data_IF_383276497472
#
_entry.id   IF_383276497472
#
_cell.length_a   1.000
_cell.length_b   1.000
_cell.length_c   1.000
_cell.angle_alpha   90.00
_cell.angle_beta   90.00
_cell.angle_gamma   90.00
#
_symmetry.space_group_name_H-M   'P 1'
#
loop_
_entity.id
_entity.type
_entity.pdbx_description
1 polymer ?
#
# COMPACT_ATOMS: atom_id res chain seq x y z
N UNK A 1 -21.10 -27.55 20.81
CA UNK A 1 -19.80 -27.67 21.19
C UNK A 1 -19.38 -25.89 20.57
N UNK A 2 -18.92 -25.36 21.15
CA UNK A 2 -19.05 -23.53 20.70
C UNK A 2 -17.77 -23.61 19.73
N UNK A 3 -16.81 -24.72 19.84
CA UNK A 3 -15.36 -24.52 18.70
C UNK A 3 -15.50 -24.61 17.35
N UNK A 4 -17.04 -24.63 16.75
CA UNK A 4 -17.06 -25.21 15.48
C UNK A 4 -17.56 -23.92 14.82
N UNK A 5 -18.85 -23.32 15.79
CA UNK A 5 -19.17 -22.37 15.36
C UNK A 5 -18.23 -20.84 15.04
N UNK A 6 -17.23 -21.05 16.18
CA UNK A 6 -16.35 -19.78 16.22
C UNK A 6 -15.06 -19.86 15.19
N UNK A 7 -14.74 -21.35 14.60
CA UNK A 7 -13.73 -21.66 13.60
C UNK A 7 -14.50 -21.09 12.34
N UNK A 8 -15.52 -21.49 11.87
CA UNK A 8 -16.31 -20.61 10.70
C UNK A 8 -16.43 -18.90 10.96
N UNK A 9 -16.92 -18.78 12.09
CA UNK A 9 -16.41 -17.36 12.07
C UNK A 9 -15.35 -16.67 11.75
N UNK A 10 -14.52 -17.57 12.48
CA UNK A 10 -13.09 -17.05 12.02
C UNK A 10 -12.58 -16.82 10.72
N UNK A 11 -12.87 -18.28 9.87
CA UNK A 11 -12.77 -18.56 8.43
C UNK A 11 -13.18 -16.73 7.85
N UNK A 12 -14.66 -16.94 8.16
CA UNK A 12 -15.34 -15.79 7.32
C UNK A 12 -14.70 -13.92 7.70
N UNK A 13 -14.40 -14.09 8.71
CA UNK A 13 -13.41 -12.83 9.22
C UNK A 13 -12.05 -12.67 8.31
N UNK A 14 -11.95 -14.10 8.16
CA UNK A 14 -10.65 -13.74 7.85
C UNK A 14 -10.20 -13.77 6.41
N UNK A 15 -11.38 -14.41 5.47
CA UNK A 15 -11.40 -14.38 4.49
C UNK A 15 -12.33 -12.23 3.79
N UNK A 16 -12.57 -11.87 4.64
CA UNK A 16 -13.47 -10.58 4.52
C UNK A 16 -11.58 -9.73 4.58
N UNK A 17 -10.91 -9.77 5.66
CA UNK A 17 -9.70 -9.28 6.08
C UNK A 17 -8.95 -9.47 4.86
N UNK A 18 -9.42 -10.86 4.19
CA UNK A 18 -7.71 -11.11 3.32
C UNK A 18 -8.15 -9.79 1.96
N UNK A 19 -9.72 -9.94 1.92
CA UNK A 19 -10.17 -9.14 0.48
C UNK A 19 -9.94 -7.63 0.63
N UNK A 20 -9.62 -7.16 1.46
CA UNK A 20 -9.76 -5.89 2.52
C UNK A 20 -8.19 -5.48 2.24
N UNK A 21 -7.04 -6.17 2.39
CA UNK A 21 -5.46 -6.19 2.71
C UNK A 21 -5.57 -6.08 1.26
N UNK A 22 -5.69 -7.59 0.15
CA UNK A 22 -5.85 -7.52 -0.75
C UNK A 22 -6.12 -5.94 -1.83
N UNK A 23 -6.88 -5.64 -1.42
CA UNK A 23 -7.73 -4.32 -2.06
C UNK A 23 -7.04 -2.85 -1.80
N UNK A 24 -6.32 -2.85 -0.58
CA UNK A 24 -5.13 -1.60 -0.43
C UNK A 24 -3.65 -2.09 -0.78
N UNK A 25 -3.42 -3.11 -1.01
CA UNK A 25 -2.51 -3.60 -1.19
C UNK A 25 -2.31 -2.95 -3.21
N UNK A 26 -3.46 -3.66 -3.44
CA UNK A 26 -3.41 -3.27 -4.82
C UNK A 26 -3.60 -1.56 -5.17
N UNK A 27 -4.33 -0.65 -4.61
CA UNK A 27 -4.07 0.52 -4.89
C UNK A 27 -2.67 1.50 -4.52
N UNK A 28 -2.45 0.39 -3.30
CA UNK A 28 -0.87 0.93 -2.89
C UNK A 28 0.09 1.06 -4.32
N UNK A 29 0.08 -0.41 -5.08
CA UNK A 29 0.67 -0.46 -5.97
C UNK A 29 0.50 0.17 -7.44
N UNK A 30 -0.93 0.25 -7.43
CA UNK A 30 -1.55 1.33 -8.40
C UNK A 30 -0.88 3.03 -8.46
N UNK A 31 -0.71 3.51 -6.87
CA UNK A 31 0.09 4.99 -6.53
C UNK A 31 1.69 4.59 -7.04
N UNK A 32 2.18 3.85 -6.51
CA UNK A 32 3.52 3.76 -7.11
C UNK A 32 3.50 3.57 -8.56
N UNK A 33 2.94 3.11 -9.36
CA UNK A 33 2.97 3.30 -10.80
C UNK A 33 2.71 4.41 -11.08
N UNK A 34 2.06 5.06 -10.56
CA UNK A 34 1.52 6.38 -10.97
C UNK A 34 3.09 7.51 -10.84
N UNK A 35 4.08 6.84 -9.54
CA UNK A 35 4.86 7.91 -9.83
C UNK A 35 6.05 7.70 -10.78
N UNK A 36 6.42 6.28 -10.84
CA UNK A 36 6.80 5.76 -11.82
C UNK A 36 6.78 6.47 -13.44
N UNK A 37 5.87 6.39 -13.93
CA UNK A 37 5.16 6.60 -15.15
C UNK A 37 5.45 8.26 -14.93
N UNK A 38 4.96 9.28 -14.19
CA UNK A 38 5.34 10.38 -14.20
C UNK A 38 6.75 10.70 -13.86
N UNK A 39 7.33 9.83 -13.37
CA UNK A 39 9.32 9.95 -13.50
C UNK A 39 9.98 9.62 -14.82
N UNK A 40 9.38 8.64 -15.73
CA UNK A 40 9.63 8.28 -16.76
C UNK A 40 8.97 8.91 -17.98
N UNK A 41 8.05 9.62 -18.30
CA UNK A 41 7.28 10.98 -18.45
C UNK A 41 8.51 12.23 -18.55
N UNK A 42 9.68 12.66 -17.20
CA UNK A 42 10.11 13.80 -17.26
C UNK A 42 9.35 14.65 -16.56
N UNK A 43 7.97 14.12 -15.95
CA UNK A 43 6.96 15.33 -15.43
C UNK A 43 7.76 15.42 -13.86
N UNK A 44 7.98 16.23 -13.60
CA UNK A 44 8.57 16.51 -12.13
C UNK A 44 7.38 16.85 -10.99
N UNK A 45 6.33 17.80 -11.83
CA UNK A 45 5.05 18.38 -11.31
C UNK A 45 4.63 17.32 -10.76
N UNK A 46 4.19 16.11 -11.65
CA UNK A 46 2.97 15.09 -11.39
C UNK A 46 3.87 14.30 -10.59
N UNK A 47 5.06 14.14 -10.62
CA UNK A 47 5.70 13.38 -9.96
C UNK A 47 5.43 13.70 -8.19
N UNK A 48 5.71 14.76 -8.05
CA UNK A 48 5.89 15.16 -6.70
C UNK A 48 4.45 15.07 -6.57
N UNK A 49 3.38 15.21 -6.75
CA UNK A 49 2.49 15.34 -6.52
C UNK A 49 1.35 14.13 -6.35
N UNK A 50 1.92 13.15 -7.16
CA UNK A 50 1.86 11.41 -6.97
C UNK A 50 2.79 10.74 -6.26
N UNK A 51 3.84 11.49 -5.75
CA UNK A 51 4.60 11.02 -4.74
C UNK A 51 3.83 11.08 -3.19
N UNK A 52 3.55 12.08 -3.57
CA UNK A 52 2.89 12.64 -1.64
C UNK A 52 1.53 11.83 -1.10
N UNK A 53 0.74 11.22 -2.74
CA UNK A 53 -0.51 10.31 -2.25
C UNK A 53 0.42 9.31 -2.14
N UNK A 54 0.64 8.66 -2.73
CA UNK A 54 1.85 7.58 -2.57
C UNK A 54 2.37 7.59 -1.18
N UNK A 55 2.98 7.88 -0.73
CA UNK A 55 3.52 8.21 0.62
C UNK A 55 2.22 7.89 1.72
N UNK A 56 1.17 9.01 1.09
CA UNK A 56 0.21 8.85 2.50
C UNK A 56 -0.55 7.38 2.19
N UNK A 57 -0.56 6.87 1.39
CA UNK A 57 -1.22 5.36 0.86
C UNK A 57 -0.02 4.38 1.54
N UNK A 58 1.02 4.33 1.77
CA UNK A 58 2.26 3.66 1.80
C UNK A 58 2.20 3.45 4.09
N UNK A 59 2.07 4.97 4.14
CA UNK A 59 1.88 5.14 5.78
C UNK A 59 0.71 4.62 6.06
N UNK A 60 -0.45 4.97 5.21
CA UNK A 60 -1.58 4.50 6.37
C UNK A 60 -1.54 2.98 6.09
N UNK A 61 -1.31 1.92 4.98
CA UNK A 61 -1.20 0.50 5.33
C UNK A 61 -0.41 0.72 6.51
N UNK A 62 0.85 1.30 6.60
CA UNK A 62 1.44 0.47 7.64
C UNK A 62 0.86 0.52 9.40
N UNK A 63 0.61 1.58 9.26
CA UNK A 63 -0.56 2.23 10.48
C UNK A 63 -1.14 1.08 10.87
N UNK A 64 -2.01 0.69 9.79
CA UNK A 64 -3.27 -0.78 9.60
C UNK A 64 -2.65 -2.30 9.88
N UNK A 65 -1.21 -2.16 9.82
CA UNK A 65 -0.59 -3.21 9.86
C UNK A 65 -0.56 -4.18 8.52
N UNK A 66 -1.11 -3.45 7.36
CA UNK A 66 -0.89 -4.75 6.08
C UNK A 66 -0.17 -4.41 5.68
N UNK A 67 1.29 -3.93 6.01
CA UNK A 67 2.74 -3.95 5.76
C UNK A 67 3.27 -3.93 6.27
N UNK A 68 4.50 -3.81 6.91
CA UNK A 68 5.28 -3.70 8.14
C UNK A 68 5.93 -2.29 8.08
N UNK A 69 5.90 -1.66 8.94
CA UNK A 69 6.94 -0.27 8.76
C UNK A 69 7.83 0.27 8.70
N UNK A 70 8.69 -0.76 8.45
CA UNK A 70 10.19 -1.10 7.76
C UNK A 70 9.81 -1.07 6.24
N UNK A 71 8.71 -2.34 5.89
CA UNK A 71 8.90 -2.30 4.09
C UNK A 71 8.06 -1.42 3.69
N UNK A 72 7.28 -0.29 4.63
CA UNK A 72 6.71 1.11 4.17
C UNK A 72 7.69 2.09 4.34
N UNK A 73 8.76 1.90 4.73
CA UNK A 73 9.90 3.19 5.07
C UNK A 73 10.82 2.79 3.59
N UNK A 74 11.23 1.63 3.21
CA UNK A 74 12.12 1.49 2.11
C UNK A 74 11.38 1.65 0.52
N UNK A 75 9.99 1.51 1.04
CA UNK A 75 9.04 1.55 -0.94
C UNK A 75 9.43 3.60 -0.25
N UNK A 76 8.79 4.13 0.65
CA UNK A 76 8.90 5.77 0.60
C UNK A 76 10.44 5.85 0.43
N UNK A 77 11.27 5.48 1.00
CA UNK A 77 12.40 6.14 0.24
C UNK A 77 13.41 5.65 -1.11
N UNK A 78 12.73 4.85 -1.63
CA UNK A 78 13.31 4.00 -2.96
C UNK A 78 12.20 5.40 -3.78
N UNK A 79 10.99 5.41 -3.36
CA UNK A 79 10.44 6.30 -4.36
C UNK A 79 10.66 8.13 -4.17
N UNK A 80 11.23 8.32 -3.27
CA UNK A 80 11.54 9.24 -3.29
C UNK A 80 12.94 9.77 -4.14
N UNK A 81 13.90 8.81 -3.92
CA UNK A 81 15.31 8.62 -4.84
C UNK A 81 15.22 8.82 -6.29
N UNK A 82 14.03 7.68 -6.59
CA UNK A 82 13.43 7.50 -8.16
C UNK A 82 12.99 9.37 -8.58
N UNK A 83 12.38 9.96 -7.52
CA UNK A 83 11.83 11.41 -7.75
C UNK A 83 13.03 12.33 -8.02
N UNK A 84 14.19 12.39 -7.13
CA UNK A 84 15.35 13.16 -7.34
C UNK A 84 16.26 13.34 -8.43
N UNK A 85 16.47 12.21 -9.39
CA UNK A 85 16.78 11.81 -10.06
C UNK A 85 16.39 12.47 -11.43
#
# INVERSE_FOLDING_TARGET
MAHHKDAIKRIKQNAKRRMRNRHYRTRMRNHIKRVRVAVEAGDKGTANVELRAATSVIQRLASKGIIHRNQAARRISRLNAAVKK
#
